data_IF_216497309305
#
_entry.id   IF_216497309305
#
_cell.length_a   1.000
_cell.length_b   1.000
_cell.length_c   1.000
_cell.angle_alpha   90.00
_cell.angle_beta   90.00
_cell.angle_gamma   90.00
#
_symmetry.space_group_name_H-M   'P 1'
#
loop_
_entity.id
_entity.type
_entity.pdbx_description
1 polymer ?
#
# COMPACT_ATOMS: atom_id res chain seq x y z
N UNK A 1 30.25 14.67 -3.18
CA UNK A 1 29.30 13.15 -1.84
C UNK A 1 28.66 14.47 -1.51
N UNK A 2 27.39 13.83 -1.16
CA UNK A 2 26.51 14.56 -0.67
C UNK A 2 26.53 14.56 0.74
N UNK A 3 26.45 15.46 1.16
CA UNK A 3 26.42 15.73 2.76
C UNK A 3 25.18 15.50 3.87
N UNK A 4 25.11 14.52 4.70
CA UNK A 4 23.75 14.16 5.13
C UNK A 4 23.68 15.18 6.63
N UNK A 5 24.99 15.59 6.75
CA UNK A 5 24.64 16.42 8.50
C UNK A 5 24.16 17.63 7.32
N UNK A 6 24.69 18.26 6.40
CA UNK A 6 24.50 19.67 5.86
C UNK A 6 22.62 19.68 5.38
N UNK A 7 21.95 18.58 4.48
CA UNK A 7 21.12 18.21 4.74
C UNK A 7 19.93 18.07 6.10
N UNK A 8 20.24 17.68 7.09
CA UNK A 8 19.43 17.62 8.42
C UNK A 8 19.73 18.77 8.90
N UNK A 9 20.88 19.48 8.97
CA UNK A 9 20.66 21.19 9.65
C UNK A 9 19.88 21.66 8.75
N UNK A 10 19.59 21.47 6.97
CA UNK A 10 18.97 22.57 6.27
C UNK A 10 17.08 22.18 6.71
N UNK A 11 16.79 20.89 7.28
CA UNK A 11 15.55 20.66 7.54
C UNK A 11 15.15 21.15 9.24
N UNK A 12 16.10 20.90 9.56
CA UNK A 12 15.93 21.35 11.56
C UNK A 12 16.00 23.20 11.05
N UNK A 13 16.53 24.04 10.18
CA UNK A 13 16.12 25.23 9.81
C UNK A 13 15.00 25.83 9.55
N UNK A 14 15.00 24.69 8.54
CA UNK A 14 13.20 25.17 7.60
C UNK A 14 11.98 24.64 8.45
N UNK A 15 12.31 24.02 9.74
CA UNK A 15 10.99 23.16 10.43
C UNK A 15 11.20 24.63 11.90
N UNK A 16 12.27 25.25 12.02
CA UNK A 16 12.32 26.32 12.98
C UNK A 16 11.88 27.58 12.56
N UNK A 17 11.49 27.36 10.90
CA UNK A 17 11.28 28.50 10.32
C UNK A 17 9.15 28.87 10.37
N UNK A 18 9.13 29.58 9.39
CA UNK A 18 7.29 29.31 9.32
C UNK A 18 6.86 28.74 8.29
N UNK A 19 5.56 28.13 8.73
CA UNK A 19 5.20 26.93 7.84
C UNK A 19 4.56 27.76 6.80
N UNK A 20 5.03 27.91 5.74
CA UNK A 20 4.62 28.63 4.43
C UNK A 20 4.41 27.15 3.36
N UNK A 21 3.98 27.50 2.07
CA UNK A 21 4.02 26.72 0.95
C UNK A 21 5.14 26.27 0.58
N UNK A 22 6.37 27.24 0.30
CA UNK A 22 7.47 27.38 -0.37
C UNK A 22 8.27 26.47 0.59
N UNK A 23 8.21 26.63 2.16
CA UNK A 23 8.77 25.85 3.08
C UNK A 23 8.59 24.00 3.27
N UNK A 24 7.11 24.17 2.88
CA UNK A 24 6.99 22.75 2.54
C UNK A 24 7.59 22.06 1.18
N UNK A 25 7.07 22.48 0.49
CA UNK A 25 7.97 22.02 -0.86
C UNK A 25 9.41 21.82 -0.78
N UNK A 26 10.02 22.50 -0.20
CA UNK A 26 11.83 22.21 0.34
C UNK A 26 11.81 21.48 1.11
N UNK A 27 11.04 21.09 1.80
CA UNK A 27 11.22 19.94 2.70
C UNK A 27 10.94 18.70 2.13
N UNK A 28 9.77 18.35 1.80
CA UNK A 28 9.39 17.73 0.96
C UNK A 28 10.53 16.81 0.09
N UNK A 29 11.19 17.62 -0.91
CA UNK A 29 12.38 17.76 -1.40
C UNK A 29 13.22 16.95 -0.97
N UNK A 30 14.24 18.20 0.31
CA UNK A 30 15.27 17.45 1.41
C UNK A 30 14.54 15.76 1.92
N UNK A 31 14.12 15.94 2.37
CA UNK A 31 13.22 14.49 2.91
C UNK A 31 13.23 13.59 1.76
N UNK A 32 12.83 13.57 0.67
CA UNK A 32 13.03 12.41 -0.54
C UNK A 32 14.37 12.58 -0.37
N UNK A 33 15.29 13.12 -0.83
CA UNK A 33 16.75 13.00 -1.15
C UNK A 33 17.48 12.14 -0.01
N UNK A 34 16.94 12.73 1.33
CA UNK A 34 17.49 12.10 2.96
C UNK A 34 17.16 10.50 2.56
N UNK A 35 15.86 10.27 2.32
CA UNK A 35 15.66 8.75 2.60
C UNK A 35 16.21 7.78 1.47
N UNK A 36 16.48 8.44 0.18
CA UNK A 36 16.94 7.85 -0.85
C UNK A 36 18.36 7.18 -0.53
N UNK A 37 19.12 8.72 -0.01
CA UNK A 37 20.50 8.33 0.55
C UNK A 37 20.55 7.10 2.09
N UNK A 38 19.63 7.35 2.61
CA UNK A 38 19.44 6.10 3.64
C UNK A 38 19.41 4.47 3.23
N UNK A 39 18.55 4.55 2.09
CA UNK A 39 18.08 3.41 1.37
C UNK A 39 19.09 2.86 0.67
N UNK A 40 20.58 3.55 0.52
CA UNK A 40 21.22 3.30 -0.32
C UNK A 40 22.46 2.45 0.60
N UNK A 41 22.04 2.63 1.65
CA UNK A 41 23.36 2.10 2.96
C UNK A 41 22.64 0.46 3.36
N UNK A 42 21.58 0.35 2.68
CA UNK A 42 20.61 -1.22 3.21
C UNK A 42 21.22 -1.75 2.37
N UNK A 43 21.68 -3.43 2.49
CA UNK A 43 21.94 -4.22 1.75
C UNK A 43 20.37 -4.59 1.18
N UNK A 44 19.55 -4.62 -0.02
CA UNK A 44 18.45 -5.55 -0.46
C UNK A 44 17.29 -5.16 0.26
N UNK A 45 16.54 -4.01 -0.18
CA UNK A 45 15.74 -4.01 -0.61
C UNK A 45 14.71 -3.70 -2.01
N UNK A 46 14.30 -3.94 -2.42
CA UNK A 46 13.99 -4.26 -4.46
C UNK A 46 13.43 -3.37 -4.51
N UNK A 47 13.84 -2.23 -5.46
CA UNK A 47 13.46 -1.26 -6.05
C UNK A 47 11.95 -1.90 -6.62
N UNK A 48 11.05 -0.91 -5.62
CA UNK A 48 9.35 -0.88 -6.25
C UNK A 48 9.48 0.27 -6.47
N UNK A 49 9.55 0.69 -8.31
CA UNK A 49 9.79 2.09 -8.86
C UNK A 49 7.77 2.50 -8.39
N UNK A 50 7.84 3.28 -8.12
CA UNK A 50 6.30 4.44 -8.31
C UNK A 50 5.20 3.64 -7.71
N UNK A 51 5.45 3.85 -6.15
CA UNK A 51 4.00 3.40 -5.92
C UNK A 51 3.68 4.31 -4.72
N UNK A 52 3.15 5.74 -4.95
CA UNK A 52 2.36 6.64 -4.14
C UNK A 52 0.97 6.19 -3.97
N UNK A 53 1.12 4.84 -3.59
CA UNK A 53 -0.31 4.61 -2.59
C UNK A 53 -0.10 3.82 -1.79
N UNK A 54 -0.42 4.52 -0.73
CA UNK A 54 -0.38 4.62 1.38
C UNK A 54 -0.36 2.71 1.11
N UNK A 55 0.70 2.42 1.82
CA UNK A 55 1.05 1.31 2.49
C UNK A 55 0.55 1.45 4.26
N UNK A 56 -0.90 2.46 4.30
CA UNK A 56 -1.30 1.74 5.60
C UNK A 56 -1.42 0.12 4.75
N UNK A 57 -1.40 -0.92 5.24
CA UNK A 57 -2.07 -1.88 5.32
C UNK A 57 -3.56 -1.75 5.22
N UNK A 58 -4.03 -1.89 4.06
CA UNK A 58 -5.47 -2.04 4.10
C UNK A 58 -6.22 -2.47 5.30
N UNK A 59 -7.32 -1.48 6.16
CA UNK A 59 -7.52 -1.86 7.28
C UNK A 59 -8.69 -3.65 6.76
N UNK A 60 -8.04 -4.53 7.50
CA UNK A 60 -8.64 -5.86 6.97
C UNK A 60 -10.50 -5.73 6.61
N UNK A 61 -11.06 -5.54 5.43
CA UNK A 61 -12.14 -5.44 4.94
C UNK A 61 -12.90 -6.02 6.19
N UNK A 62 -14.25 -5.54 6.23
CA UNK A 62 -15.56 -5.72 7.02
C UNK A 62 -15.84 -6.75 6.90
N UNK A 63 -15.98 -8.03 5.63
CA UNK A 63 -15.84 -8.95 5.15
C UNK A 63 -14.86 -9.90 5.38
N UNK A 64 -13.46 -9.44 5.71
CA UNK A 64 -12.55 -10.09 6.30
C UNK A 64 -12.88 -10.56 7.56
N UNK A 65 -13.07 -9.46 8.54
CA UNK A 65 -12.98 -9.45 9.55
C UNK A 65 -14.26 -10.44 10.18
N UNK A 66 -15.85 -9.91 9.36
CA UNK A 66 -16.55 -11.24 9.94
C UNK A 66 -16.36 -12.50 8.78
N UNK A 67 -15.72 -12.95 8.55
CA UNK A 67 -15.54 -13.77 7.37
C UNK A 67 -14.43 -15.17 8.32
N UNK A 68 -13.67 -14.24 9.52
CA UNK A 68 -12.51 -14.98 10.22
C UNK A 68 -13.43 -15.68 11.28
N UNK A 69 -14.72 -15.50 11.79
CA UNK A 69 -15.30 -15.75 12.28
C UNK A 69 -16.87 -16.86 12.04
N UNK A 70 -16.81 -16.44 10.98
CA UNK A 70 -17.67 -17.67 10.28
C UNK A 70 -17.52 -19.10 10.72
N UNK A 71 -18.29 -19.96 10.17
CA UNK A 71 -18.22 -20.87 10.11
C UNK A 71 -17.51 -21.42 8.40
N UNK A 72 -16.58 -21.88 8.45
CA UNK A 72 -15.98 -22.30 6.99
C UNK A 72 -17.30 -22.81 6.12
N UNK A 73 -18.17 -23.85 6.59
CA UNK A 73 -18.93 -24.20 5.12
C UNK A 73 -20.39 -23.64 5.21
N UNK A 74 -20.56 -22.69 6.24
CA UNK A 74 -21.35 -21.46 6.37
C UNK A 74 -21.03 -20.45 5.12
N UNK A 75 -19.60 -19.80 5.34
CA UNK A 75 -18.97 -19.08 4.66
C UNK A 75 -19.26 -19.06 3.02
N UNK A 76 -18.93 -20.67 2.62
CA UNK A 76 -19.04 -21.00 1.82
C UNK A 76 -20.33 -21.14 1.02
N UNK A 77 -20.86 -21.26 1.06
CA UNK A 77 -22.55 -21.56 1.10
C UNK A 77 -22.94 -19.67 0.74
N UNK A 78 -22.74 -18.85 1.38
CA UNK A 78 -22.87 -17.55 1.17
C UNK A 78 -21.82 -17.00 0.41
N UNK A 79 -20.64 -17.42 -0.03
CA UNK A 79 -20.01 -17.18 -1.13
C UNK A 79 -20.66 -18.20 -2.68
N UNK A 80 -20.91 -19.03 -2.30
CA UNK A 80 -21.63 -19.50 -3.68
C UNK A 80 -22.92 -18.99 -3.97
N UNK A 81 -23.28 -18.27 -3.52
CA UNK A 81 -24.66 -17.73 -3.15
C UNK A 81 -24.27 -16.19 -4.53
N UNK A 82 -23.67 -15.45 -3.85
CA UNK A 82 -22.91 -14.60 -4.23
C UNK A 82 -22.40 -14.95 -5.52
N UNK A 83 -21.75 -16.18 -6.09
CA UNK A 83 -20.59 -16.11 -7.02
C UNK A 83 -21.83 -16.43 -8.04
N UNK A 84 -23.25 -17.08 -7.70
CA UNK A 84 -24.08 -17.07 -9.05
C UNK A 84 -25.03 -15.92 -9.48
N UNK A 85 -25.21 -15.01 -8.12
CA UNK A 85 -25.27 -13.36 -8.71
C UNK A 85 -24.36 -12.70 -9.58
N UNK A 86 -23.49 -13.00 -9.36
CA UNK A 86 -21.96 -12.48 -10.07
C UNK A 86 -21.90 -13.33 -11.40
N UNK A 87 -21.80 -14.54 -11.48
CA UNK A 87 -22.38 -15.05 -12.95
C UNK A 87 -23.31 -14.65 -13.73
N UNK A 88 -24.06 -14.37 -13.59
CA UNK A 88 -25.37 -13.35 -14.28
C UNK A 88 -25.26 -12.21 -14.62
N UNK A 89 -24.34 -11.57 -14.04
CA UNK A 89 -23.83 -10.02 -14.16
C UNK A 89 -22.96 -9.70 -14.83
N UNK A 90 -22.12 -10.61 -14.21
CA UNK A 90 -20.87 -10.52 -14.70
C UNK A 90 -19.96 -12.01 -15.25
N UNK A 91 -20.02 -12.62 -16.25
CA UNK A 91 -19.83 -14.07 -16.76
C UNK A 91 -18.15 -13.77 -16.71
N UNK A 92 -17.50 -13.28 -17.38
CA UNK A 92 -16.36 -12.87 -17.38
C UNK A 92 -15.27 -13.29 -16.03
N UNK A 93 -15.88 -12.06 -15.40
CA UNK A 93 -15.61 -12.50 -14.07
C UNK A 93 -15.87 -13.28 -13.03
N UNK A 94 -16.77 -13.99 -13.16
CA UNK A 94 -17.32 -15.45 -12.27
C UNK A 94 -15.98 -16.37 -13.05
N UNK A 95 -16.09 -16.72 -14.55
CA UNK A 95 -14.82 -17.48 -14.79
C UNK A 95 -13.49 -17.28 -14.45
N UNK A 96 -12.55 -15.61 -14.36
CA UNK A 96 -12.03 -15.05 -13.90
C UNK A 96 -11.55 -15.58 -12.24
N UNK A 97 -12.61 -15.52 -11.72
CA UNK A 97 -12.30 -15.98 -9.98
C UNK A 97 -12.56 -17.59 -9.96
N UNK A 98 -13.22 -18.55 -10.66
CA UNK A 98 -12.44 -20.46 -11.10
C UNK A 98 -11.44 -20.05 -11.14
N UNK A 99 -10.84 -19.41 -12.42
CA UNK A 99 -9.11 -20.14 -12.96
C UNK A 99 -8.91 -19.93 -11.95
N UNK A 100 -8.77 -18.70 -10.94
CA UNK A 100 -7.89 -17.87 -9.54
C UNK A 100 -7.91 -18.84 -8.77
N UNK A 101 -9.13 -19.64 -8.61
CA UNK A 101 -9.10 -20.87 -7.22
C UNK A 101 -8.78 -21.77 -7.77
N UNK A 102 -9.03 -22.17 -9.08
CA UNK A 102 -8.12 -23.59 -9.20
C UNK A 102 -6.70 -23.90 -9.55
N UNK A 103 -6.05 -22.60 -9.63
CA UNK A 103 -4.77 -21.90 -9.75
C UNK A 103 -3.80 -21.86 -8.68
N UNK A 104 -5.20 -22.16 -7.37
CA UNK A 104 -4.39 -22.08 -5.95
C UNK A 104 -4.69 -22.74 -5.05
N UNK A 105 -5.47 -24.06 -6.06
CA UNK A 105 -5.76 -25.25 -5.31
C UNK A 105 -4.67 -26.97 -5.72
#
# INVERSE_FOLDING_TARGET
>A
MINMDEINAEIAALEAGKTTYATCERLSILYNVRNNLMSNQQPNQLSSNTSYYSYSSEPDSEFKEIARNADFEHLLRVLDEHMKAIEAMYPREYRSVLRKIKEGA
#
